data_IF_648663864121
#
_entry.id   IF_648663864121
#
_cell.length_a   1.000
_cell.length_b   1.000
_cell.length_c   1.000
_cell.angle_alpha   90.00
_cell.angle_beta   90.00
_cell.angle_gamma   90.00
#
_symmetry.space_group_name_H-M   'P 1'
#
loop_
_entity.id
_entity.type
_entity.pdbx_description
1 polymer ?
#
# COMPACT_ATOMS: atom_id res chain seq x y z
N UNK A 1 19.94 15.19 34.70
CA UNK A 1 19.20 14.46 34.03
C UNK A 1 18.46 15.35 32.82
N UNK A 2 18.28 16.04 32.03
CA UNK A 2 17.73 17.22 31.80
C UNK A 2 16.03 16.44 31.80
N UNK A 3 15.73 17.65 32.79
CA UNK A 3 13.61 17.63 32.93
C UNK A 3 13.63 17.37 31.02
N UNK A 4 12.80 16.82 30.85
CA UNK A 4 11.46 17.22 29.36
C UNK A 4 10.60 18.17 29.99
N UNK A 5 11.22 19.23 29.40
CA UNK A 5 10.44 20.80 29.67
C UNK A 5 9.16 20.22 28.72
N UNK A 6 8.24 21.08 29.33
CA UNK A 6 6.61 20.79 29.01
C UNK A 6 6.70 21.01 27.36
N UNK A 7 7.82 22.27 26.89
CA UNK A 7 7.73 22.14 25.49
C UNK A 7 8.19 21.00 24.45
N UNK A 8 9.41 20.52 25.15
CA UNK A 8 9.81 19.03 24.80
C UNK A 8 9.05 18.46 24.52
N UNK A 9 8.10 18.20 25.38
CA UNK A 9 7.03 16.99 25.06
C UNK A 9 6.22 17.16 24.59
N UNK A 10 5.72 18.75 23.82
CA UNK A 10 5.07 19.19 23.13
C UNK A 10 5.19 19.08 21.26
N UNK A 11 6.85 19.56 20.99
CA UNK A 11 7.71 19.45 19.84
C UNK A 11 7.67 17.80 19.73
N UNK A 12 8.00 16.22 20.57
CA UNK A 12 8.06 15.10 20.55
C UNK A 12 6.69 14.65 20.12
N UNK A 13 5.42 15.24 20.57
CA UNK A 13 4.09 14.64 20.04
C UNK A 13 3.76 15.12 18.79
N UNK A 14 4.13 16.61 18.57
CA UNK A 14 3.55 17.10 16.94
C UNK A 14 4.50 16.75 15.80
N UNK A 15 5.78 16.41 16.40
CA UNK A 15 6.55 15.42 14.98
C UNK A 15 6.28 14.06 15.18
N UNK A 16 5.80 13.22 16.07
CA UNK A 16 4.55 11.87 16.45
C UNK A 16 3.43 11.78 15.67
N UNK A 17 2.73 12.97 15.34
CA UNK A 17 1.42 13.68 14.77
C UNK A 17 1.92 13.61 13.22
N UNK A 18 3.12 14.43 12.80
CA UNK A 18 3.38 14.57 11.22
C UNK A 18 3.50 13.41 10.97
N UNK A 19 4.74 12.05 11.42
CA UNK A 19 5.07 11.18 10.92
C UNK A 19 3.67 10.28 10.77
N UNK A 20 2.84 10.02 11.66
CA UNK A 20 1.61 9.11 10.96
C UNK A 20 0.77 9.95 9.92
N UNK A 21 1.02 11.14 9.70
CA UNK A 21 -0.01 11.86 8.84
C UNK A 21 0.55 11.40 7.36
N UNK A 22 1.99 11.55 7.89
CA UNK A 22 2.65 11.09 6.34
C UNK A 22 2.98 9.58 5.91
N UNK A 23 2.62 8.77 6.96
CA UNK A 23 2.58 7.53 6.87
C UNK A 23 1.33 6.59 6.24
N UNK A 24 0.24 7.22 6.74
CA UNK A 24 -0.81 7.14 6.37
C UNK A 24 -1.02 7.82 4.60
N UNK A 25 -0.18 8.82 4.47
CA UNK A 25 -0.01 8.87 2.76
C UNK A 25 0.43 8.36 2.01
N UNK A 26 1.64 7.43 2.74
CA UNK A 26 3.05 6.36 1.94
C UNK A 26 2.18 5.81 1.55
N UNK A 27 2.10 4.72 2.81
CA UNK A 27 1.59 3.03 2.68
C UNK A 27 -0.36 2.96 1.72
N UNK A 28 -0.88 3.87 1.88
CA UNK A 28 -2.11 3.92 1.32
C UNK A 28 -2.02 4.35 -0.13
N UNK A 29 -1.53 5.17 -0.55
CA UNK A 29 -0.95 6.09 -1.65
C UNK A 29 -0.64 4.98 -2.68
N UNK A 30 0.94 3.93 -2.10
CA UNK A 30 1.53 2.73 -2.15
C UNK A 30 0.53 2.00 -2.88
N UNK A 31 -0.44 1.44 -2.02
CA UNK A 31 -1.32 0.42 -2.59
C UNK A 31 -2.52 1.26 -3.63
N UNK A 32 -3.22 2.12 -3.48
CA UNK A 32 -3.81 2.47 -4.82
C UNK A 32 -2.86 2.32 -5.99
N UNK A 33 -1.79 3.17 -6.02
CA UNK A 33 -1.01 2.85 -7.16
C UNK A 33 -0.67 1.49 -7.59
N UNK A 34 -0.35 0.36 -6.82
CA UNK A 34 -0.72 -1.16 -7.10
C UNK A 34 -1.51 -1.21 -7.49
N UNK A 35 -3.24 -0.79 -7.10
CA UNK A 35 -4.35 -1.19 -7.73
C UNK A 35 -4.79 -0.95 -9.46
N UNK A 36 -3.88 0.55 -9.33
CA UNK A 36 -4.20 0.69 -10.77
C UNK A 36 -3.26 0.52 -11.76
N UNK A 37 -1.90 0.26 -11.35
CA UNK A 37 -1.13 -0.43 -11.90
C UNK A 37 -1.85 -1.99 -12.52
N UNK A 38 -2.19 -2.60 -11.49
CA UNK A 38 -2.97 -4.04 -11.89
C UNK A 38 -3.81 -3.96 -12.74
N UNK A 39 -5.06 -2.68 -12.58
CA UNK A 39 -5.66 -2.97 -13.90
C UNK A 39 -5.24 -1.98 -15.00
N UNK A 40 -4.46 -1.54 -14.94
CA UNK A 40 -3.73 -1.34 -16.45
C UNK A 40 -2.90 -2.77 -17.20
N UNK A 41 -2.35 -3.50 -16.25
CA UNK A 41 -1.51 -4.67 -16.58
C UNK A 41 -3.04 -5.71 -17.40
N UNK A 42 -4.18 -6.00 -16.65
CA UNK A 42 -5.43 -6.55 -16.46
C UNK A 42 -5.48 -5.92 -18.31
N UNK A 43 -5.90 -5.03 -18.81
CA UNK A 43 -6.03 -4.00 -20.14
C UNK A 43 -5.51 -4.43 -20.82
N UNK A 44 -4.05 -4.45 -21.13
CA UNK A 44 -3.13 -5.26 -21.56
C UNK A 44 -2.50 -6.30 -21.82
N UNK A 45 -3.40 -7.24 -20.77
CA UNK A 45 -2.95 -8.64 -20.91
C UNK A 45 -3.40 -9.17 -22.18
N UNK A 46 -3.08 -9.62 -23.00
CA UNK A 46 -3.05 -10.42 -24.18
C UNK A 46 -4.40 -11.39 -24.30
N UNK A 47 -5.65 -11.31 -24.68
CA UNK A 47 -6.99 -11.53 -24.59
C UNK A 47 -6.67 -12.53 -25.67
N UNK A 48 -6.83 -14.01 -25.92
CA UNK A 48 -6.69 -14.71 -27.07
C UNK A 48 -5.63 -14.58 -27.98
N UNK A 49 -4.09 -14.29 -27.34
CA UNK A 49 -3.19 -14.46 -28.58
C UNK A 49 -3.01 -16.45 -28.33
N UNK A 50 -3.26 -16.99 -29.40
CA UNK A 50 -2.77 -18.10 -30.15
C UNK A 50 -1.23 -18.60 -29.49
N UNK A 51 -0.64 -19.15 -28.84
CA UNK A 51 0.47 -19.40 -28.29
C UNK A 51 0.90 -18.85 -27.14
N UNK A 52 0.84 -17.91 -26.23
CA UNK A 52 1.18 -17.87 -25.16
C UNK A 52 0.39 -18.28 -23.96
N UNK A 53 0.71 -18.99 -22.54
CA UNK A 53 0.25 -19.90 -21.91
C UNK A 53 -1.10 -18.37 -20.68
N UNK A 54 -1.84 -18.47 -21.45
CA UNK A 54 -3.06 -17.27 -20.95
C UNK A 54 -3.03 -17.15 -19.53
N UNK A 55 -2.97 -18.88 -18.70
CA UNK A 55 -2.90 -18.98 -17.40
C UNK A 55 -2.12 -18.68 -16.57
N UNK A 56 -0.54 -18.12 -17.38
CA UNK A 56 0.54 -17.99 -15.98
C UNK A 56 0.17 -16.30 -16.05
N UNK A 57 0.05 -15.39 -16.68
CA UNK A 57 -0.23 -14.34 -16.83
C UNK A 57 -1.24 -13.74 -15.88
N UNK A 58 -2.34 -14.29 -15.80
CA UNK A 58 -3.73 -14.35 -15.46
C UNK A 58 -3.34 -14.53 -13.95
N UNK A 59 -2.49 -16.20 -13.65
CA UNK A 59 -2.34 -16.06 -12.52
C UNK A 59 -1.39 -15.09 -11.46
N UNK A 60 -0.85 -14.77 -12.46
CA UNK A 60 0.23 -13.30 -11.56
C UNK A 60 -0.37 -12.45 -11.05
N UNK A 61 -1.52 -11.92 -12.54
CA UNK A 61 -2.58 -10.54 -11.73
C UNK A 61 -3.09 -11.25 -11.00
N UNK A 62 -3.40 -12.57 -10.56
CA UNK A 62 -4.21 -12.58 -9.41
C UNK A 62 -3.70 -12.78 -7.92
N UNK A 63 -2.10 -13.40 -8.27
CA UNK A 63 -1.78 -13.04 -6.93
C UNK A 63 -1.30 -11.90 -6.37
N UNK A 64 -1.00 -11.21 -7.80
CA UNK A 64 -1.01 -9.73 -7.26
C UNK A 64 -1.67 -9.02 -6.61
N UNK A 65 -2.97 -9.68 -6.67
CA UNK A 65 -4.09 -8.66 -6.60
C UNK A 65 -3.93 -9.30 -5.36
N UNK A 66 -4.43 -10.27 -4.67
CA UNK A 66 -4.10 -10.96 -4.05
C UNK A 66 -3.03 -10.81 -2.42
N UNK A 67 -2.25 -10.31 -2.79
CA UNK A 67 -1.05 -9.55 -1.91
C UNK A 67 -1.55 -8.06 -1.73
N UNK A 68 -1.85 -7.27 -2.46
CA UNK A 68 -2.82 -5.75 -2.35
C UNK A 68 -4.33 -6.43 -1.53
N UNK A 69 -4.49 -7.01 -1.51
CA UNK A 69 -5.87 -7.16 -0.86
C UNK A 69 -5.52 -7.44 1.26
N UNK A 70 -3.89 -8.28 1.12
CA UNK A 70 -3.73 -8.73 2.17
C UNK A 70 -2.98 -7.48 2.50
N UNK A 71 -2.04 -6.68 2.26
CA UNK A 71 -1.81 -5.12 2.54
C UNK A 71 -3.21 -4.05 3.11
N UNK A 72 -3.94 -4.35 2.52
CA UNK A 72 -5.42 -3.58 3.19
C UNK A 72 -5.95 -4.08 4.03
N UNK A 73 -5.93 -5.42 4.23
CA UNK A 73 -6.17 -5.91 5.76
C UNK A 73 -5.15 -5.45 6.74
N UNK A 74 -4.17 -5.39 6.63
CA UNK A 74 -2.93 -5.26 7.13
C UNK A 74 -3.57 -4.00 7.71
N UNK A 75 -3.80 -2.86 6.94
CA UNK A 75 -3.41 -1.85 7.01
C UNK A 75 -4.98 -1.62 7.80
N UNK A 76 -6.00 -2.10 7.84
CA UNK A 76 -7.47 -2.16 8.73
C UNK A 76 -7.31 -2.59 9.82
N UNK A 77 -6.14 -3.79 9.93
CA UNK A 77 -6.22 -3.81 11.15
C UNK A 77 -4.99 -3.51 12.19
N UNK A 78 -4.11 -2.08 11.96
CA UNK A 78 -3.26 -1.57 12.28
C UNK A 78 -4.08 -0.41 12.71
N UNK A 79 -4.71 0.19 11.37
CA UNK A 79 -6.01 1.72 12.12
C UNK A 79 -6.56 1.58 12.74
N UNK A 80 -6.86 0.31 13.46
CA UNK A 80 -8.07 -0.03 14.89
C UNK A 80 -7.01 -0.22 15.72
#
# INVERSE_FOLDING_TARGET
MARITKDGWKAWYEERKRFAKRETQGFTGDIKALEQHIKTLREICPKDSVGYPHTTALEVLTELQQRVDEAKRYLAGVAG
#
